data_IF_931309160105
#
_entry.id   IF_931309160105
#
_cell.length_a   1.000
_cell.length_b   1.000
_cell.length_c   1.000
_cell.angle_alpha   90.00
_cell.angle_beta   90.00
_cell.angle_gamma   90.00
#
_symmetry.space_group_name_H-M   'P 1'
#
loop_
_entity.id
_entity.type
_entity.pdbx_description
1 polymer ?
#
# COMPACT_ATOMS: atom_id res chain seq x y z
N UNK A 1 -8.97 14.73 2.28
CA UNK A 1 -9.92 14.17 0.72
C UNK A 1 -8.73 13.05 0.15
N UNK A 2 -9.71 11.61 0.37
CA UNK A 2 -8.74 10.83 -0.79
C UNK A 2 -8.71 10.94 -1.88
N UNK A 3 -8.90 11.58 -2.51
CA UNK A 3 -8.16 11.63 -4.51
C UNK A 3 -6.45 12.18 -4.16
N UNK A 4 -6.85 13.45 -3.63
CA UNK A 4 -5.73 13.86 -3.29
C UNK A 4 -4.00 13.15 -2.43
N UNK A 5 -4.60 12.27 -1.32
CA UNK A 5 -4.20 11.10 -0.95
C UNK A 5 -3.23 9.83 -1.95
N UNK A 6 -4.68 9.62 -2.86
CA UNK A 6 -4.40 8.72 -4.10
C UNK A 6 -3.43 9.22 -4.74
N UNK A 7 -3.83 10.71 -5.35
CA UNK A 7 -2.66 11.56 -6.39
C UNK A 7 -1.06 11.02 -5.81
N UNK A 8 -0.91 11.62 -4.64
CA UNK A 8 0.14 11.96 -4.12
C UNK A 8 0.93 10.68 -3.88
N UNK A 9 0.49 9.34 -3.74
CA UNK A 9 0.33 8.22 -3.39
C UNK A 9 1.50 7.70 -4.69
N UNK A 10 0.23 8.14 -5.87
CA UNK A 10 0.74 7.97 -7.18
C UNK A 10 1.99 8.32 -7.97
N UNK A 11 1.49 9.29 -7.84
CA UNK A 11 2.65 10.50 -8.26
C UNK A 11 3.90 9.80 -7.56
N UNK A 12 4.33 9.61 -6.38
CA UNK A 12 5.55 9.20 -5.65
C UNK A 12 5.94 7.90 -6.41
N UNK A 13 4.97 6.79 -6.62
CA UNK A 13 5.85 5.42 -7.07
C UNK A 13 6.01 5.30 -8.66
N UNK A 14 4.80 6.31 -9.29
CA UNK A 14 4.94 6.66 -10.66
C UNK A 14 6.06 7.45 -11.14
N UNK A 15 6.58 8.65 -11.03
CA UNK A 15 7.48 9.64 -10.79
C UNK A 15 8.52 9.26 -9.91
N UNK A 16 8.36 9.08 -8.81
CA UNK A 16 9.61 8.72 -8.11
C UNK A 16 9.97 7.85 -7.85
N UNK A 17 9.70 6.65 -8.54
CA UNK A 17 9.98 5.20 -8.43
C UNK A 17 9.99 4.77 -7.07
N UNK A 18 8.55 5.05 -6.06
CA UNK A 18 9.11 5.16 -4.88
C UNK A 18 8.63 3.11 -4.80
N UNK A 19 9.11 2.31 -4.02
CA UNK A 19 8.48 1.11 -3.35
C UNK A 19 7.38 1.49 -2.85
N UNK A 20 6.25 0.71 -2.43
CA UNK A 20 4.86 0.83 -1.82
C UNK A 20 4.48 -0.67 -1.46
N UNK A 21 3.98 -0.24 -0.23
CA UNK A 21 2.82 -1.37 0.19
C UNK A 21 1.61 -0.46 1.09
N UNK A 22 0.77 -1.24 0.91
CA UNK A 22 -0.75 -0.50 1.55
C UNK A 22 -1.10 -1.55 2.93
N UNK A 23 -1.83 -1.05 3.75
CA UNK A 23 -2.78 -2.06 4.53
C UNK A 23 -3.49 -1.20 5.37
N UNK A 24 -4.67 -1.75 5.86
CA UNK A 24 -5.56 -1.26 6.30
C UNK A 24 -5.43 -1.23 8.10
N UNK A 25 -5.42 -0.91 8.66
CA UNK A 25 -5.75 -0.48 10.05
C UNK A 25 -6.72 -0.11 10.64
N UNK A 26 -7.05 -0.51 12.25
CA UNK A 26 -7.94 -0.19 12.96
C UNK A 26 -9.65 -1.72 13.07
N UNK A 27 -9.27 -2.48 12.21
CA UNK A 27 -10.02 -3.47 12.70
C UNK A 27 -8.88 -4.61 13.69
N UNK A 28 -9.43 -5.61 13.99
CA UNK A 28 -8.98 -6.71 15.22
C UNK A 28 -7.37 -7.15 14.56
N UNK A 29 -7.51 -6.86 13.06
CA UNK A 29 -5.86 -7.28 12.90
C UNK A 29 -5.95 -7.01 11.69
N UNK A 30 -4.34 -6.35 11.00
CA UNK A 30 -4.41 -5.67 9.65
C UNK A 30 -4.90 -6.49 8.37
N UNK A 31 -5.40 -5.39 7.96
CA UNK A 31 -6.20 -6.50 6.31
C UNK A 31 -5.07 -5.92 5.21
N UNK A 32 -4.42 -6.58 4.57
CA UNK A 32 -4.12 -6.58 3.17
C UNK A 32 -4.83 -6.53 1.88
N UNK A 33 -5.66 -5.22 1.60
CA UNK A 33 -6.11 -4.75 0.23
C UNK A 33 -5.35 -4.80 -0.99
N UNK A 34 -5.52 -5.60 -1.87
CA UNK A 34 -4.55 -5.39 -3.03
C UNK A 34 -5.42 -5.25 -4.19
N UNK A 35 -4.51 -4.69 -5.01
CA UNK A 35 -4.99 -4.07 -6.93
C UNK A 35 -4.77 -5.30 -7.69
N UNK A 36 -5.18 -5.57 -8.49
CA UNK A 36 -4.62 -6.46 -9.81
C UNK A 36 -3.44 -5.71 -10.78
N UNK A 37 -3.74 -4.05 -10.56
CA UNK A 37 -2.56 -3.58 -10.81
C UNK A 37 -1.48 -3.61 -9.98
N UNK A 38 -0.99 -4.11 -8.87
CA UNK A 38 -0.16 -4.17 -8.32
C UNK A 38 0.66 -5.03 -8.79
N UNK A 39 1.90 -4.48 -8.57
CA UNK A 39 3.52 -5.67 -9.27
C UNK A 39 3.39 -6.53 -8.04
N UNK A 40 4.38 -7.87 -8.28
CA UNK A 40 4.43 -8.99 -7.35
C UNK A 40 5.31 -8.17 -5.90
N UNK A 41 6.00 -7.00 -6.11
CA UNK A 41 6.79 -6.62 -5.39
C UNK A 41 5.76 -5.92 -4.29
N UNK A 42 5.09 -5.22 -4.57
CA UNK A 42 3.93 -4.21 -4.03
C UNK A 42 3.43 -4.75 -2.62
N UNK A 43 2.58 -6.13 -3.79
CA UNK A 43 1.91 -7.17 -3.19
C UNK A 43 2.57 -7.91 -1.56
N UNK A 44 4.02 -8.00 -2.25
CA UNK A 44 4.85 -8.21 -1.26
C UNK A 44 5.20 -7.56 -0.12
N UNK A 45 5.43 -6.14 0.15
CA UNK A 45 5.89 -5.30 0.64
C UNK A 45 4.53 -4.94 1.72
N UNK A 46 2.91 -4.88 0.98
CA UNK A 46 1.97 -5.12 2.05
C UNK A 46 1.62 -6.30 2.99
N UNK A 47 2.37 -7.15 2.57
CA UNK A 47 2.38 -8.28 3.50
C UNK A 47 3.35 -8.05 4.13
N UNK A 48 4.42 -7.85 4.10
CA UNK A 48 5.44 -7.23 4.97
C UNK A 48 4.94 -5.89 5.45
N UNK A 49 4.08 -5.38 5.20
CA UNK A 49 3.33 -4.46 5.91
C UNK A 49 2.24 -4.57 7.33
N UNK A 50 1.66 -5.89 7.07
CA UNK A 50 0.84 -6.13 7.82
C UNK A 50 1.54 -6.59 9.23
N UNK A 51 2.35 -7.74 8.68
CA UNK A 51 3.49 -8.18 10.23
C UNK A 51 4.05 -7.52 10.89
N UNK A 52 4.63 -6.39 10.38
CA UNK A 52 5.40 -4.95 10.93
C UNK A 52 4.50 -4.40 11.92
N UNK A 53 3.28 -4.52 11.50
CA UNK A 53 2.07 -3.62 12.38
C UNK A 53 1.08 -4.36 13.35
N UNK A 54 1.53 -5.79 13.70
CA UNK A 54 0.80 -6.61 14.44
C UNK A 54 1.92 -6.05 15.86
#
# INVERSE_FOLDING_TARGET
DVAAGNSLAKSMIYFGGAKAGGIILGAKAPVVLLSRADSPEQKLYSIAFALASL
#
